data_IF_436844198546
#
_entry.id   IF_436844198546
#
_cell.length_a   1.000
_cell.length_b   1.000
_cell.length_c   1.000
_cell.angle_alpha   90.00
_cell.angle_beta   90.00
_cell.angle_gamma   90.00
#
_symmetry.space_group_name_H-M   'P 1'
#
loop_
_entity.id
_entity.type
_entity.pdbx_description
1 polymer ?
#
# COMPACT_ATOMS: atom_id res chain seq x y z
N UNK A 1 11.68 -5.94 6.65
CA UNK A 1 10.94 -5.59 7.27
C UNK A 1 12.48 -4.72 8.04
N UNK A 2 12.48 -3.72 7.14
CA UNK A 2 13.46 -2.12 7.61
C UNK A 2 12.76 -1.20 7.51
N UNK A 3 11.69 -0.83 7.37
CA UNK A 3 11.44 1.05 7.56
C UNK A 3 12.50 1.54 8.09
N UNK A 4 13.07 2.07 7.78
CA UNK A 4 14.00 3.58 8.01
C UNK A 4 13.26 4.47 8.35
N UNK A 5 13.15 4.61 9.99
CA UNK A 5 12.09 5.57 10.62
C UNK A 5 12.78 6.96 10.49
N UNK A 6 12.69 7.70 9.51
CA UNK A 6 13.77 8.56 9.37
C UNK A 6 12.52 10.34 10.28
N UNK A 7 13.29 10.94 11.55
CA UNK A 7 12.99 11.68 11.52
C UNK A 7 13.14 13.16 10.97
N UNK A 8 11.95 13.78 10.23
CA UNK A 8 12.66 14.89 9.40
C UNK A 8 11.90 16.14 10.31
N UNK A 9 13.31 17.06 10.42
CA UNK A 9 13.19 17.91 11.06
C UNK A 9 13.04 19.60 9.84
N UNK A 10 12.35 20.34 10.45
CA UNK A 10 12.68 21.57 9.08
C UNK A 10 12.49 23.34 9.86
N UNK A 11 13.87 23.20 8.93
CA UNK A 11 13.82 24.56 9.42
C UNK A 11 13.13 25.88 8.52
N UNK A 12 12.57 25.20 7.58
CA UNK A 12 11.43 26.44 6.71
C UNK A 12 11.00 25.10 5.73
N UNK A 13 10.21 25.94 4.49
CA UNK A 13 9.67 25.06 3.69
C UNK A 13 10.64 24.54 2.29
N UNK A 14 11.51 24.99 2.61
CA UNK A 14 13.63 25.06 1.49
C UNK A 14 13.93 23.19 2.22
N UNK A 15 14.43 23.66 3.63
CA UNK A 15 16.05 23.19 3.81
C UNK A 15 15.44 22.56 4.89
N UNK A 16 15.82 20.69 5.37
CA UNK A 16 14.98 19.79 6.14
C UNK A 16 16.57 19.29 6.47
N UNK A 17 16.33 18.67 7.59
CA UNK A 17 17.18 18.12 8.33
C UNK A 17 16.18 16.81 8.96
N UNK A 18 17.21 15.66 8.20
CA UNK A 18 16.45 14.21 8.22
C UNK A 18 17.65 13.32 8.84
N UNK A 19 17.06 12.51 10.25
CA UNK A 19 17.96 11.83 10.81
C UNK A 19 17.32 10.25 10.58
N UNK A 20 18.22 9.07 10.93
CA UNK A 20 17.98 8.15 10.65
C UNK A 20 19.22 7.51 11.89
N UNK A 21 18.60 6.86 12.93
CA UNK A 21 19.63 6.90 14.06
C UNK A 21 20.41 8.02 14.14
N UNK A 22 21.87 8.28 14.59
CA UNK A 22 22.72 9.17 14.59
C UNK A 22 23.18 9.80 13.40
N UNK A 23 22.47 9.07 12.10
CA UNK A 23 23.13 9.57 11.11
C UNK A 23 22.52 10.80 11.11
N UNK A 24 22.67 12.43 10.33
CA UNK A 24 21.88 13.60 9.75
C UNK A 24 22.35 13.73 8.53
N UNK A 25 20.84 14.12 7.94
CA UNK A 25 21.46 14.25 6.26
C UNK A 25 20.55 15.48 6.25
N UNK A 26 21.41 16.51 5.21
CA UNK A 26 20.28 18.01 4.84
C UNK A 26 20.02 17.85 3.90
N UNK A 27 18.76 18.22 3.70
CA UNK A 27 17.76 18.24 2.15
C UNK A 27 17.97 19.60 1.95
N UNK A 28 17.85 20.30 0.42
CA UNK A 28 17.41 21.15 0.22
C UNK A 28 16.68 21.19 -0.64
N UNK A 29 15.77 21.80 -0.94
CA UNK A 29 15.31 21.39 -1.89
C UNK A 29 15.23 22.79 -3.47
N UNK A 30 15.81 23.82 -3.04
CA UNK A 30 15.99 24.85 -3.95
C UNK A 30 17.27 24.36 -5.21
N UNK A 31 17.84 24.04 -4.65
CA UNK A 31 19.47 23.61 -5.33
C UNK A 31 19.16 21.50 -5.69
N UNK A 32 17.67 21.28 -5.04
CA UNK A 32 17.35 19.76 -5.21
C UNK A 32 18.62 19.07 -5.02
N UNK A 33 19.36 19.15 -3.46
CA UNK A 33 20.48 18.43 -3.07
C UNK A 33 20.33 17.80 -1.69
N UNK A 34 20.61 16.50 -1.71
CA UNK A 34 20.96 15.76 -0.34
C UNK A 34 22.39 15.48 0.11
N UNK A 35 22.81 15.70 1.19
CA UNK A 35 24.36 15.92 1.58
C UNK A 35 24.64 14.23 1.82
N UNK A 36 23.61 13.24 1.34
CA UNK A 36 24.08 11.91 1.18
C UNK A 36 24.60 12.01 -0.43
N UNK A 37 24.45 12.66 -1.19
CA UNK A 37 24.68 12.44 -2.26
C UNK A 37 24.22 11.69 -3.65
N UNK A 38 23.72 11.07 -3.54
CA UNK A 38 22.71 10.42 -4.09
C UNK A 38 21.58 10.82 -4.83
N UNK A 39 21.33 12.29 -4.66
CA UNK A 39 19.91 12.91 -5.41
C UNK A 39 21.16 13.83 -6.46
N UNK A 40 22.39 14.68 -6.37
CA UNK A 40 22.90 14.76 -7.01
C UNK A 40 23.35 13.88 -8.17
N UNK A 41 23.95 12.92 -7.92
CA UNK A 41 24.31 12.10 -8.63
C UNK A 41 23.51 10.97 -9.70
N UNK A 42 22.46 10.62 -8.96
CA UNK A 42 21.26 9.54 -10.05
C UNK A 42 20.26 10.21 -10.51
N UNK A 43 20.18 11.68 -10.14
CA UNK A 43 19.02 13.22 -10.57
C UNK A 43 17.54 12.00 -10.07
N UNK A 44 17.65 11.02 -9.13
CA UNK A 44 16.89 10.14 -8.64
C UNK A 44 16.71 10.75 -7.08
N UNK A 45 15.08 11.06 -6.51
CA UNK A 45 15.36 11.37 -4.62
C UNK A 45 15.89 10.36 -4.09
N UNK A 46 16.81 10.47 -3.28
CA UNK A 46 17.10 9.38 -2.51
C UNK A 46 15.99 9.91 -1.43
N UNK A 47 16.06 8.69 -0.66
CA UNK A 47 15.26 8.44 0.85
C UNK A 47 14.98 9.40 1.74
N UNK A 48 16.33 10.20 1.94
CA UNK A 48 15.91 11.27 2.84
C UNK A 48 14.80 12.44 1.58
N UNK A 49 15.51 12.98 0.74
CA UNK A 49 14.42 13.99 -0.27
C UNK A 49 12.54 12.79 -0.46
N UNK A 50 12.84 11.70 -0.06
CA UNK A 50 11.55 11.35 -0.15
C UNK A 50 10.71 11.09 0.86
N UNK A 51 11.27 11.31 2.06
CA UNK A 51 10.69 11.44 3.37
C UNK A 51 10.22 12.90 3.67
N UNK A 52 11.12 13.37 3.19
CA UNK A 52 10.74 15.26 3.09
C UNK A 52 9.20 15.40 2.28
N UNK A 53 9.28 15.24 1.41
CA UNK A 53 8.26 15.06 0.25
C UNK A 53 6.95 14.41 1.21
N UNK A 54 7.19 13.44 1.49
CA UNK A 54 5.87 12.27 2.25
C UNK A 54 5.29 13.23 3.53
N UNK A 55 6.32 14.17 4.25
CA UNK A 55 6.09 15.48 5.55
C UNK A 55 5.63 16.58 4.58
N UNK A 56 5.49 16.76 3.67
CA UNK A 56 5.43 18.17 2.85
C UNK A 56 3.43 17.87 2.47
N UNK A 57 3.46 16.45 1.88
CA UNK A 57 2.60 16.40 0.89
C UNK A 57 2.19 14.77 1.57
N UNK A 58 1.29 14.54 2.50
CA UNK A 58 0.88 13.81 3.52
C UNK A 58 -0.51 12.98 2.26
N UNK A 59 -0.59 11.45 2.35
CA UNK A 59 -1.28 11.46 1.65
C UNK A 59 -2.75 11.34 2.10
N UNK A 60 -3.49 11.91 0.67
CA UNK A 60 -4.98 12.69 1.50
C UNK A 60 -5.90 10.87 1.52
N UNK A 61 -5.72 10.01 2.92
CA UNK A 61 -6.46 8.84 3.26
C UNK A 61 -5.81 7.92 3.76
N UNK A 62 -5.96 6.99 4.45
CA UNK A 62 -5.25 5.74 4.75
C UNK A 62 -5.06 4.87 3.50
N UNK A 63 -3.85 4.64 3.35
CA UNK A 63 -3.10 3.80 2.41
C UNK A 63 -3.54 2.47 3.52
N UNK A 64 -4.37 1.70 2.18
CA UNK A 64 -4.04 0.28 3.18
C UNK A 64 -2.83 -0.77 3.01
N UNK A 65 -2.30 -0.46 3.63
CA UNK A 65 -1.14 -1.78 3.53
C UNK A 65 -1.03 -2.96 3.33
N UNK A 66 -1.86 -3.49 1.95
CA UNK A 66 -1.93 -4.25 2.13
C UNK A 66 -1.40 -5.36 0.30
N UNK A 67 -1.44 -6.26 -0.12
CA UNK A 67 -1.08 -6.77 -1.18
C UNK A 67 -2.49 -6.36 -2.06
N UNK A 68 -2.35 -5.85 -3.62
CA UNK A 68 -3.48 -5.25 -4.36
C UNK A 68 -4.06 -6.51 -4.51
N UNK A 69 -5.57 -6.80 -4.21
CA UNK A 69 -6.45 -7.99 -4.68
C UNK A 69 -5.90 -7.93 -6.07
N UNK A 70 -5.10 -8.88 -6.89
CA UNK A 70 -4.67 -9.19 -8.15
C UNK A 70 -5.97 -10.21 -7.98
N UNK A 71 -6.76 -10.44 -9.30
CA UNK A 71 -7.56 -12.02 -9.61
C UNK A 71 -6.64 -12.90 -9.24
N UNK A 72 -7.26 -14.03 -8.71
CA UNK A 72 -5.97 -15.61 -9.02
C UNK A 72 -6.81 -15.98 -10.27
N UNK A 73 -5.28 -16.15 -10.34
CA UNK A 73 -4.65 -16.88 -11.73
C UNK A 73 -5.28 -18.33 -11.70
N UNK A 74 -6.29 -18.76 -12.20
CA UNK A 74 -6.95 -20.11 -12.34
C UNK A 74 -5.75 -21.02 -12.99
N UNK A 75 -5.87 -22.12 -12.36
CA UNK A 75 -3.92 -22.58 -12.79
C UNK A 75 -4.49 -23.23 -14.19
N UNK A 76 -4.08 -24.37 -14.83
CA UNK A 76 -4.60 -24.93 -16.64
C UNK A 76 -5.53 -26.04 -15.50
N UNK A 77 -5.36 -26.90 -14.48
CA UNK A 77 -6.36 -27.74 -13.96
C UNK A 77 -7.23 -26.76 -13.56
N UNK A 78 -7.68 -26.05 -13.04
CA UNK A 78 -8.51 -25.23 -12.72
C UNK A 78 -9.77 -24.89 -14.01
N UNK A 79 -8.97 -24.58 -14.92
CA UNK A 79 -9.61 -24.20 -16.01
C UNK A 79 -10.69 -25.28 -16.80
N UNK A 80 -10.08 -26.48 -16.66
CA UNK A 80 -11.00 -27.90 -17.60
C UNK A 80 -11.64 -28.35 -16.54
N UNK A 81 -11.91 -28.20 -15.30
CA UNK A 81 -12.71 -28.56 -13.94
C UNK A 81 -14.09 -28.14 -14.71
N UNK A 82 -14.92 -29.13 -15.18
CA UNK A 82 -16.37 -29.23 -15.62
C UNK A 82 -17.06 -27.64 -15.09
N UNK A 83 -16.84 -26.73 -15.70
CA UNK A 83 -18.09 -25.55 -14.95
C UNK A 83 -17.98 -25.64 -13.34
N UNK A 84 -17.96 -24.91 -12.89
CA UNK A 84 -17.61 -24.18 -11.78
C UNK A 84 -19.19 -24.69 -11.03
N UNK A 85 -19.37 -26.08 -9.77
CA UNK A 85 -20.71 -25.94 -9.77
C UNK A 85 -21.44 -24.68 -9.04
N UNK A 86 -22.66 -24.27 -9.22
CA UNK A 86 -23.13 -23.17 -8.81
C UNK A 86 -23.01 -22.87 -7.47
N UNK A 87 -22.89 -21.53 -6.78
CA UNK A 87 -22.70 -21.56 -5.65
C UNK A 87 -23.93 -21.88 -5.03
N UNK A 88 -24.76 -22.85 -4.57
CA UNK A 88 -26.04 -22.88 -3.65
C UNK A 88 -25.78 -22.60 -2.28
N UNK A 89 -26.34 -21.93 -1.46
CA UNK A 89 -26.63 -21.50 -0.53
C UNK A 89 -27.44 -22.58 0.46
N UNK A 90 -26.69 -23.28 1.48
CA UNK A 90 -27.11 -23.72 2.42
C UNK A 90 -28.11 -23.81 3.56
N UNK A 91 -28.83 -22.36 3.15
CA UNK A 91 -30.06 -22.09 4.33
C UNK A 91 -31.23 -22.05 3.22
N UNK A 92 -31.04 -21.77 2.03
CA UNK A 92 -32.48 -21.19 1.47
C UNK A 92 -32.27 -21.92 0.07
N UNK A 93 -31.23 -22.65 -0.26
CA UNK A 93 -31.52 -23.47 -1.77
C UNK A 93 -31.25 -22.62 -2.87
N UNK A 94 -31.25 -21.27 -2.80
CA UNK A 94 -31.03 -20.26 -4.06
C UNK A 94 -29.36 -20.35 -4.41
N UNK A 95 -29.12 -20.41 -5.65
CA UNK A 95 -27.63 -20.00 -6.28
C UNK A 95 -27.51 -18.74 -6.08
N UNK A 96 -25.80 -18.31 -6.53
CA UNK A 96 -25.28 -16.94 -6.59
C UNK A 96 -24.63 -16.71 -4.85
N UNK A 97 -25.32 -17.60 -3.85
CA UNK A 97 -24.66 -16.64 -2.63
C UNK A 97 -24.53 -18.36 -1.55
N UNK A 98 -23.92 -17.94 -0.50
CA UNK A 98 -23.45 -18.88 0.34
C UNK A 98 -24.36 -19.24 1.63
N UNK A 99 -24.57 -19.74 2.90
CA UNK A 99 -25.03 -19.64 3.91
C UNK A 99 -25.24 -18.57 4.46
N UNK A 100 -23.19 -18.23 4.68
CA UNK A 100 -23.05 -17.02 5.79
C UNK A 100 -23.86 -15.55 5.14
N UNK A 101 -24.12 -15.94 3.71
CA UNK A 101 -24.34 -14.18 3.15
C UNK A 101 -25.82 -14.14 3.19
N UNK A 102 -26.76 -15.18 3.52
CA UNK A 102 -27.44 -15.57 2.91
C UNK A 102 -28.79 -14.45 3.58
N UNK A 103 -29.35 -13.35 2.99
CA UNK A 103 -30.50 -12.43 3.41
C UNK A 103 -31.79 -13.21 3.09
N UNK A 104 -31.99 -14.17 2.86
CA UNK A 104 -33.53 -14.78 2.60
C UNK A 104 -33.83 -15.81 4.20
N UNK A 105 -35.01 -15.29 4.78
CA UNK A 105 -35.77 -15.79 5.69
C UNK A 105 -35.77 -17.17 5.23
N UNK A 106 -35.75 -17.98 6.93
CA UNK A 106 -35.35 -19.31 6.70
C UNK A 106 -37.15 -19.74 6.29
N UNK A 107 -37.18 -20.19 5.25
CA UNK A 107 -38.59 -20.92 5.07
C UNK A 107 -39.05 -21.66 5.58
N UNK A 108 -40.05 -21.12 6.54
CA UNK A 108 -41.11 -22.02 8.03
C UNK A 108 -41.65 -23.37 8.18
N UNK A 109 -41.45 -23.77 9.13
CA UNK A 109 -42.59 -24.58 9.91
C UNK A 109 -41.76 -24.27 11.40
#
# INVERSE_FOLDING_TARGET
MLYVDFTVNSTNHILFEVLNGDIKNVVDLSVKSCTCKRFQMDQIPCAHVIAVFQKLHPPEGRIRVGRPKKRRCKAFWEKNAKTLKPIICGKCNQNGHNRRICRNPTTND
#
